data_IF_468514470348
#
_entry.id   IF_468514470348
#
_cell.length_a   1.000
_cell.length_b   1.000
_cell.length_c   1.000
_cell.angle_alpha   90.00
_cell.angle_beta   90.00
_cell.angle_gamma   90.00
#
_symmetry.space_group_name_H-M   'P 1'
#
loop_
_entity.id
_entity.type
_entity.pdbx_description
1 polymer ?
#
# COMPACT_ATOMS: atom_id res chain seq x y z
N UNK A 1 58.27 1.77 -10.47
CA UNK A 1 56.98 2.45 -10.73
C UNK A 1 55.50 1.29 -10.50
N UNK A 2 54.98 1.91 -9.62
CA UNK A 2 53.77 0.95 -8.98
C UNK A 2 52.56 1.37 -10.43
N UNK A 3 52.49 -0.23 -11.21
CA UNK A 3 50.57 0.14 -12.05
C UNK A 3 49.96 0.43 -10.73
N UNK A 4 48.41 1.37 -11.16
CA UNK A 4 47.30 1.18 -10.31
C UNK A 4 46.24 -0.06 -10.23
N UNK A 5 46.33 -1.08 -9.60
CA UNK A 5 45.31 -1.79 -10.06
C UNK A 5 44.17 -1.14 -10.26
N UNK A 6 43.65 -1.26 -11.10
CA UNK A 6 42.32 -0.77 -11.54
C UNK A 6 41.24 -2.16 -11.11
N UNK A 7 40.91 -1.94 -9.94
CA UNK A 7 39.47 -3.02 -9.36
C UNK A 7 38.35 -3.17 -10.57
N UNK A 8 38.32 -2.50 -11.36
CA UNK A 8 37.51 -2.69 -12.36
C UNK A 8 37.81 -2.42 -14.02
N UNK A 9 37.61 -4.16 -14.53
CA UNK A 9 37.39 -4.49 -15.95
C UNK A 9 36.23 -3.84 -16.24
N UNK A 10 36.68 -3.32 -17.52
CA UNK A 10 35.61 -1.65 -17.71
C UNK A 10 34.53 -2.78 -18.75
N UNK A 11 33.82 -3.64 -18.40
CA UNK A 11 33.04 -4.36 -18.56
C UNK A 11 31.41 -4.61 -17.50
N UNK A 12 31.85 -4.20 -16.40
CA UNK A 12 31.16 -4.75 -15.45
C UNK A 12 30.07 -3.31 -14.61
N UNK A 13 30.87 -2.02 -15.28
CA UNK A 13 30.06 -0.89 -14.59
C UNK A 13 28.75 -0.51 -15.90
N UNK A 14 28.78 -0.91 -16.92
CA UNK A 14 27.36 -0.70 -17.62
C UNK A 14 26.22 -1.53 -17.36
N UNK A 15 27.33 -2.58 -16.63
CA UNK A 15 25.73 -3.93 -15.63
C UNK A 15 25.34 -3.44 -14.94
N UNK A 16 26.11 -2.72 -13.97
CA UNK A 16 25.68 -2.34 -12.63
C UNK A 16 24.63 -1.16 -12.89
N UNK A 17 25.11 -0.02 -13.77
CA UNK A 17 24.18 0.74 -14.03
C UNK A 17 22.78 0.40 -14.56
N UNK A 18 22.71 -0.63 -15.47
CA UNK A 18 21.28 -1.08 -15.70
C UNK A 18 20.72 -1.43 -14.78
N UNK A 19 21.28 -2.78 -14.30
CA UNK A 19 20.32 -3.12 -13.18
C UNK A 19 20.07 -1.92 -11.95
N UNK A 20 20.95 -0.84 -11.76
CA UNK A 20 20.16 -0.05 -10.70
C UNK A 20 18.96 0.56 -11.26
N UNK A 21 19.11 1.06 -12.66
CA UNK A 21 18.17 1.60 -13.44
C UNK A 21 16.70 0.66 -13.69
N UNK A 22 16.49 -0.47 -13.73
CA UNK A 22 15.78 -1.91 -13.99
C UNK A 22 14.92 -1.34 -11.91
N UNK A 23 15.64 -1.41 -11.43
CA UNK A 23 15.41 -1.77 -9.44
C UNK A 23 14.96 -0.20 -9.36
N UNK A 24 15.27 0.70 -9.90
CA UNK A 24 14.75 2.39 -9.67
C UNK A 24 13.16 2.41 -10.52
N UNK A 25 13.34 1.69 -11.97
CA UNK A 25 11.91 1.84 -12.49
C UNK A 25 10.49 0.86 -11.95
N UNK A 26 11.27 -0.35 -11.53
CA UNK A 26 10.61 -1.13 -11.09
C UNK A 26 9.65 -0.72 -9.14
N UNK A 27 10.56 -0.21 -8.50
CA UNK A 27 10.09 0.73 -7.52
C UNK A 27 9.03 1.68 -7.81
N UNK A 28 9.77 2.61 -8.49
CA UNK A 28 8.73 3.59 -8.58
C UNK A 28 7.28 3.17 -9.51
N UNK A 29 7.30 1.84 -10.36
CA UNK A 29 6.01 2.00 -10.77
C UNK A 29 5.41 0.83 -9.40
N UNK A 30 5.85 0.12 -8.78
CA UNK A 30 5.37 -0.78 -7.82
C UNK A 30 4.81 0.83 -6.53
N UNK A 31 5.49 1.95 -6.72
CA UNK A 31 4.94 3.28 -5.66
C UNK A 31 3.71 3.54 -6.58
N UNK A 32 3.71 3.51 -7.95
CA UNK A 32 2.88 4.44 -8.69
C UNK A 32 1.40 3.53 -8.11
N UNK A 33 1.83 1.82 -8.42
CA UNK A 33 0.46 1.23 -8.73
C UNK A 33 0.20 1.29 -6.97
N UNK A 34 0.93 1.22 -6.13
CA UNK A 34 0.17 1.24 -4.69
C UNK A 34 -0.59 2.59 -4.17
N UNK A 35 0.21 3.96 -4.66
CA UNK A 35 -0.37 5.17 -4.11
C UNK A 35 -1.55 5.38 -5.34
N UNK A 36 -1.59 4.93 -6.50
CA UNK A 36 -2.61 5.39 -7.49
C UNK A 36 -4.15 5.09 -7.23
N UNK A 37 -4.19 3.61 -6.57
CA UNK A 37 -5.39 2.87 -6.06
C UNK A 37 -6.44 2.88 -5.21
N UNK A 38 -6.12 4.27 -4.65
CA UNK A 38 -7.02 5.12 -3.89
C UNK A 38 -6.52 6.08 -3.23
N UNK A 39 -7.97 7.19 -4.74
CA UNK A 39 -8.02 8.38 -4.46
C UNK A 39 -9.45 8.73 -5.21
N UNK A 40 -10.79 7.69 -5.08
CA UNK A 40 -11.95 8.75 -6.36
C UNK A 40 -12.01 10.38 -5.77
N UNK A 41 -11.88 11.07 -6.64
CA UNK A 41 -12.08 12.86 -7.00
C UNK A 41 -12.78 13.24 -5.32
N UNK A 42 -11.88 13.72 -4.27
CA UNK A 42 -13.07 14.48 -3.66
C UNK A 42 -14.07 15.28 -4.41
N UNK A 43 -15.02 15.21 -3.45
CA UNK A 43 -16.36 15.69 -3.77
C UNK A 43 -15.98 17.17 -3.62
N UNK A 44 -16.05 17.58 -4.67
CA UNK A 44 -16.16 19.50 -4.83
C UNK A 44 -16.03 20.07 -3.10
N UNK A 45 -15.06 20.93 -2.84
CA UNK A 45 -14.97 21.91 -1.34
C UNK A 45 -16.53 22.28 -1.34
N UNK A 46 -17.18 21.89 -0.67
CA UNK A 46 -18.62 21.99 -0.69
C UNK A 46 -18.87 23.74 -1.02
N UNK A 47 -19.84 24.02 -1.96
CA UNK A 47 -20.25 25.30 -1.99
C UNK A 47 -20.51 25.92 -1.53
N UNK A 48 -20.21 27.39 -0.82
CA UNK A 48 -20.98 27.26 0.40
C UNK A 48 -22.55 27.65 0.42
N UNK A 49 -23.13 26.83 0.44
CA UNK A 49 -25.21 27.21 0.45
C UNK A 49 -24.89 27.86 1.65
N UNK A 50 -25.92 28.64 2.34
CA UNK A 50 -26.20 29.30 3.59
C UNK A 50 -26.23 28.42 4.58
N UNK A 51 -25.27 28.50 5.37
CA UNK A 51 -25.71 27.56 6.22
C UNK A 51 -26.89 28.10 7.33
N UNK A 52 -27.80 27.30 6.62
CA UNK A 52 -29.41 27.22 7.59
C UNK A 52 -29.19 26.87 8.90
N UNK A 53 -29.87 27.70 10.51
CA UNK A 53 -29.58 26.54 11.58
C UNK A 53 -29.56 25.31 11.43
N UNK A 54 -28.85 24.60 12.38
CA UNK A 54 -29.30 23.42 12.74
C UNK A 54 -30.38 23.14 13.59
N UNK A 55 -31.40 22.51 13.06
CA UNK A 55 -32.88 22.76 14.25
C UNK A 55 -32.81 20.96 14.10
N UNK A 56 -32.52 20.36 15.22
CA UNK A 56 -32.47 19.03 15.86
C UNK A 56 -34.25 18.98 16.16
N UNK A 57 -35.02 17.40 16.01
CA UNK A 57 -35.85 16.97 16.05
C UNK A 57 -36.50 16.47 17.62
N UNK A 58 -37.20 17.44 18.77
CA UNK A 58 -37.23 17.73 19.83
C UNK A 58 -38.58 16.91 20.28
N UNK A 59 -38.54 15.89 18.92
CA UNK A 59 -40.42 15.11 19.49
C UNK A 59 -40.12 14.24 20.52
N UNK A 60 -40.62 13.91 21.41
CA UNK A 60 -40.36 13.12 22.51
C UNK A 60 -40.22 11.81 22.66
N UNK A 61 -40.05 11.13 21.24
CA UNK A 61 -39.05 9.96 21.15
C UNK A 61 -37.91 9.74 21.20
N UNK A 62 -37.63 11.48 21.21
CA UNK A 62 -36.26 11.59 21.67
C UNK A 62 -35.37 11.80 22.55
N UNK A 63 -36.19 11.81 23.59
CA UNK A 63 -35.86 12.57 25.08
C UNK A 63 -35.43 11.14 26.07
N UNK A 64 -35.46 10.41 25.40
CA UNK A 64 -34.75 8.97 26.31
C UNK A 64 -33.34 8.43 25.92
N UNK A 65 -33.21 8.99 24.38
CA UNK A 65 -31.61 8.52 24.12
C UNK A 65 -30.72 8.92 24.73
N UNK A 66 -29.76 7.93 24.99
CA UNK A 66 -28.58 8.34 25.44
C UNK A 66 -27.20 7.87 24.58
N UNK A 67 -26.64 9.20 24.11
CA UNK A 67 -25.19 8.46 24.05
C UNK A 67 -24.31 8.36 24.11
N UNK A 68 -23.01 7.47 23.70
CA UNK A 68 -22.26 6.64 24.18
C UNK A 68 -22.57 4.97 25.34
N UNK A 69 -23.75 4.84 24.93
CA UNK A 69 -24.26 3.64 25.33
C UNK A 69 -24.71 2.86 24.15
N UNK A 70 -24.33 1.49 24.65
CA UNK A 70 -25.63 0.54 23.47
C UNK A 70 -27.12 1.05 22.89
N UNK A 71 -27.35 0.44 21.80
CA UNK A 71 -29.09 0.87 21.59
C UNK A 71 -29.94 -0.07 22.70
N UNK A 72 -30.91 0.54 23.78
CA UNK A 72 -31.59 -0.13 24.38
C UNK A 72 -32.61 -0.11 24.01
N UNK A 73 -34.23 -0.74 24.70
CA UNK A 73 -35.25 -0.68 24.35
C UNK A 73 -35.94 0.62 24.71
N UNK A 74 -35.46 1.60 25.23
CA UNK A 74 -35.74 3.19 25.56
C UNK A 74 -35.31 3.69 24.16
N UNK A 75 -35.16 3.16 23.89
CA UNK A 75 -33.98 4.28 22.46
C UNK A 75 -35.08 3.28 20.87
N UNK A 76 -36.06 2.51 21.39
CA UNK A 76 -36.64 2.01 20.07
C UNK A 76 -37.94 3.24 20.04
N UNK A 77 -38.10 4.01 20.39
CA UNK A 77 -39.50 5.08 20.28
C UNK A 77 -38.79 6.02 18.96
N UNK A 78 -37.42 6.18 19.15
CA UNK A 78 -36.53 7.61 18.61
C UNK A 78 -36.35 6.44 17.21
N UNK A 79 -36.11 5.62 17.44
CA UNK A 79 -35.25 4.40 16.07
C UNK A 79 -36.27 4.02 14.83
N UNK A 80 -37.56 3.89 16.13
CA UNK A 80 -39.05 3.17 14.75
C UNK A 80 -39.56 4.69 13.94
N UNK A 81 -39.35 5.67 14.89
CA UNK A 81 -39.35 6.99 14.17
C UNK A 81 -39.26 7.33 12.73
N UNK A 82 -37.59 7.07 12.99
CA UNK A 82 -36.36 7.59 12.31
C UNK A 82 -36.86 6.33 11.20
N UNK A 83 -36.80 5.08 10.97
CA UNK A 83 -37.55 4.12 10.12
C UNK A 83 -38.83 4.73 9.39
N UNK A 84 -39.81 5.06 9.97
CA UNK A 84 -41.20 5.48 9.12
C UNK A 84 -40.80 6.95 8.86
N UNK A 85 -40.22 7.83 9.37
CA UNK A 85 -39.54 9.23 8.05
C UNK A 85 -38.94 8.84 7.18
N UNK A 86 -38.09 8.24 7.30
CA UNK A 86 -37.31 7.72 5.73
C UNK A 86 -38.29 6.67 4.50
N UNK A 87 -39.18 6.10 4.95
CA UNK A 87 -40.50 5.50 4.32
C UNK A 87 -40.95 6.62 4.06
N UNK A 88 -41.30 7.89 4.15
CA UNK A 88 -42.15 8.84 3.90
C UNK A 88 -41.65 9.42 3.06
N UNK A 89 -40.72 9.35 2.09
CA UNK A 89 -39.78 10.36 1.55
C UNK A 89 -39.14 9.43 0.52
N UNK A 90 -38.72 9.65 -0.84
CA UNK A 90 -38.38 9.46 -1.87
C UNK A 90 -37.20 9.34 -1.71
N UNK A 91 -35.78 8.14 -2.56
CA UNK A 91 -34.67 8.79 -2.19
C UNK A 91 -34.00 9.96 -2.66
N UNK A 92 -34.76 10.62 -3.70
CA UNK A 92 -34.39 11.91 -4.41
C UNK A 92 -34.76 12.93 -3.48
N UNK A 93 -36.00 12.55 -2.67
CA UNK A 93 -36.48 13.60 -1.86
C UNK A 93 -35.52 13.95 -0.64
N UNK A 94 -35.14 12.59 0.04
CA UNK A 94 -34.16 12.62 1.11
C UNK A 94 -33.00 13.46 0.76
N UNK A 95 -31.93 13.04 -0.08
CA UNK A 95 -31.02 13.13 -0.49
C UNK A 95 -31.10 15.52 -0.96
N UNK A 96 -32.13 15.52 -1.04
CA UNK A 96 -32.32 17.02 -1.38
C UNK A 96 -32.06 17.85 -0.08
N UNK A 97 -32.86 17.12 1.01
CA UNK A 97 -33.13 17.94 2.30
C UNK A 97 -32.02 17.11 3.31
N UNK A 98 -31.06 16.30 3.05
CA UNK A 98 -29.69 16.00 3.69
C UNK A 98 -28.79 16.84 3.40
N UNK A 99 -28.52 17.50 4.70
CA UNK A 99 -27.36 18.25 4.82
C UNK A 99 -25.86 17.63 4.75
N UNK A 100 -24.72 18.46 4.04
CA UNK A 100 -23.54 18.08 3.43
C UNK A 100 -22.66 18.74 3.98
N UNK A 101 -23.00 19.74 5.58
CA UNK A 101 -22.14 20.82 5.76
C UNK A 101 -21.92 20.20 7.15
N UNK A 102 -22.35 19.33 7.79
CA UNK A 102 -22.11 18.61 8.82
C UNK A 102 -21.01 18.06 8.83
N UNK A 103 -19.48 17.62 10.31
CA UNK A 103 -18.68 17.08 10.25
C UNK A 103 -18.94 16.17 11.12
N UNK A 104 -17.71 15.28 11.13
CA UNK A 104 -18.06 14.47 11.92
C UNK A 104 -17.80 14.38 13.32
N UNK A 105 -16.47 15.32 13.42
CA UNK A 105 -16.37 16.62 14.62
C UNK A 105 -17.47 16.67 15.84
N UNK A 106 -18.39 17.45 14.87
CA UNK A 106 -19.60 18.14 15.61
C UNK A 106 -20.72 17.29 15.88
N UNK A 107 -20.49 16.18 15.51
CA UNK A 107 -21.76 15.07 15.61
C UNK A 107 -21.30 14.25 16.99
N UNK A 108 -19.70 14.00 17.10
CA UNK A 108 -19.13 13.60 17.97
C UNK A 108 -18.80 14.28 19.77
N UNK A 109 -18.94 15.66 19.42
CA UNK A 109 -18.76 16.52 21.20
C UNK A 109 -20.31 17.05 21.22
N UNK A 110 -21.38 17.35 20.05
CA UNK A 110 -22.65 17.86 20.21
C UNK A 110 -23.32 16.97 19.97
N UNK A 111 -23.87 15.31 19.87
CA UNK A 111 -24.90 14.70 18.97
C UNK A 111 -26.13 15.04 19.51
N UNK A 112 -26.45 15.77 20.45
CA UNK A 112 -27.77 16.36 20.55
C UNK A 112 -27.98 17.39 20.14
N UNK A 113 -27.15 18.17 19.43
CA UNK A 113 -28.21 19.19 18.04
C UNK A 113 -28.10 18.50 16.82
N UNK A 114 -27.85 17.58 16.93
CA UNK A 114 -27.89 16.52 15.50
C UNK A 114 -29.39 15.36 15.39
N UNK A 115 -30.19 15.23 16.26
CA UNK A 115 -30.68 14.22 16.26
C UNK A 115 -31.38 14.60 15.54
N UNK A 116 -32.28 13.65 14.86
CA UNK A 116 -33.43 13.00 13.53
C UNK A 116 -33.06 14.29 12.54
N UNK A 117 -31.63 15.62 12.41
CA UNK A 117 -31.32 16.21 11.25
C UNK A 117 -30.71 15.09 10.37
N UNK A 118 -31.34 15.18 8.98
CA UNK A 118 -31.38 14.68 7.69
C UNK A 118 -29.75 14.80 7.31
N UNK A 119 -28.33 14.11 7.10
CA UNK A 119 -27.77 14.13 6.83
C UNK A 119 -26.74 13.23 5.49
N UNK A 120 -25.89 14.23 4.78
CA UNK A 120 -25.67 13.30 3.96
C UNK A 120 -24.20 12.61 4.18
N UNK A 121 -23.65 11.69 3.92
CA UNK A 121 -22.41 10.76 3.98
C UNK A 121 -21.93 10.47 2.87
N UNK A 122 -20.69 10.35 2.81
CA UNK A 122 -20.12 9.98 1.22
C UNK A 122 -18.73 9.20 2.23
N UNK A 123 -18.96 7.81 1.83
CA UNK A 123 -17.61 6.88 1.99
C UNK A 123 -17.73 5.43 1.84
N UNK A 124 -16.67 4.21 1.86
CA UNK A 124 -16.17 3.49 1.94
C UNK A 124 -16.89 2.44 2.91
N UNK A 125 -17.98 1.67 2.62
CA UNK A 125 -18.47 0.32 3.60
C UNK A 125 -17.31 -1.00 3.09
N UNK A 126 -17.07 -1.35 4.64
CA UNK A 126 -16.17 -2.34 4.83
C UNK A 126 -16.80 -3.76 5.13
N UNK A 127 -17.97 -3.32 5.95
CA UNK A 127 -19.20 -4.41 6.59
C UNK A 127 -19.90 -4.43 6.17
N UNK A 128 -21.06 -4.90 5.78
CA UNK A 128 -22.36 -5.13 5.58
C UNK A 128 -23.41 -6.39 6.89
N UNK A 129 -23.92 -6.23 7.38
CA UNK A 129 -24.81 -7.02 8.48
C UNK A 129 -26.24 -6.86 8.01
N UNK A 130 -26.75 -8.12 8.12
CA UNK A 130 -28.21 -7.87 7.69
C UNK A 130 -29.15 -9.29 9.14
N UNK A 131 -29.56 -8.29 9.62
CA UNK A 131 -30.39 -9.21 10.94
C UNK A 131 -32.41 -8.64 11.15
N UNK A 132 -33.13 -9.86 11.36
CA UNK A 132 -34.56 -9.81 11.03
C UNK A 132 -34.67 -8.63 12.22
N UNK A 133 -35.74 -8.00 11.96
CA UNK A 133 -36.60 -6.88 13.52
C UNK A 133 -37.48 -6.79 12.59
N UNK A 134 -38.73 -6.83 14.06
CA UNK A 134 -40.25 -6.66 14.27
C UNK A 134 -39.96 -5.22 14.00
N UNK A 135 -39.16 -4.07 13.83
CA UNK A 135 -39.37 -2.84 13.34
C UNK A 135 -39.13 -2.53 11.87
N UNK A 136 -38.75 -3.00 11.30
CA UNK A 136 -38.75 -3.12 9.88
C UNK A 136 -39.99 -3.26 9.43
N UNK A 137 -40.28 -2.81 7.81
CA UNK A 137 -41.27 -3.24 6.87
C UNK A 137 -40.92 -4.13 6.45
N UNK A 138 -39.98 -4.58 6.14
CA UNK A 138 -39.27 -5.70 5.04
C UNK A 138 -39.14 -6.39 5.97
N UNK A 139 -39.29 -6.66 7.42
CA UNK A 139 -39.02 -7.22 8.48
C UNK A 139 -37.34 -8.18 8.43
N UNK A 140 -36.36 -7.18 7.70
CA UNK A 140 -34.91 -7.42 7.97
C UNK A 140 -34.41 -5.74 7.88
N UNK A 141 -33.03 -5.81 8.51
CA UNK A 141 -32.58 -4.48 8.54
C UNK A 141 -31.31 -4.91 7.75
N UNK A 142 -30.03 -4.14 7.37
CA UNK A 142 -28.81 -3.78 7.01
C UNK A 142 -28.22 -2.63 7.64
N UNK A 143 -27.15 -3.47 8.18
CA UNK A 143 -25.83 -2.25 8.46
C UNK A 143 -24.94 -2.25 7.94
N UNK A 144 -24.79 -0.93 7.19
CA UNK A 144 -23.13 -1.09 6.75
C UNK A 144 -22.31 -0.02 7.80
N UNK A 145 -21.33 -1.06 7.62
CA UNK A 145 -20.29 -0.20 8.57
C UNK A 145 -19.28 0.32 7.64
N UNK A 146 -19.29 1.84 7.60
CA UNK A 146 -18.84 3.00 6.85
C UNK A 146 -17.17 3.85 7.34
N UNK A 147 -16.28 3.91 6.62
CA UNK A 147 -15.89 5.54 6.94
C UNK A 147 -15.64 5.98 6.06
N UNK A 148 -15.34 7.66 7.02
CA UNK A 148 -15.59 8.59 5.85
C UNK A 148 -14.11 9.37 5.57
N UNK A 149 -14.25 10.27 4.89
CA UNK A 149 -12.87 11.01 4.46
C UNK A 149 -12.35 11.65 5.99
N UNK A 150 -13.44 12.44 5.87
CA UNK A 150 -13.20 12.81 8.23
C UNK A 150 -13.14 12.21 9.22
N UNK A 151 -14.05 11.19 9.25
CA UNK A 151 -14.11 10.32 10.48
C UNK A 151 -13.25 9.19 10.99
N UNK A 152 -11.80 9.81 10.43
CA UNK A 152 -10.63 8.78 10.52
C UNK A 152 -10.78 7.24 10.47
N UNK A 153 -10.42 7.02 11.67
CA UNK A 153 -10.71 5.67 12.16
C UNK A 153 -12.16 5.32 13.00
N UNK A 154 -12.76 5.88 13.22
CA UNK A 154 -14.18 5.92 13.71
C UNK A 154 -15.55 5.49 12.50
N UNK A 155 -16.51 4.59 12.77
CA UNK A 155 -17.30 3.90 11.61
C UNK A 155 -18.45 4.79 12.11
N UNK A 156 -18.79 4.91 10.81
CA UNK A 156 -20.09 5.30 10.54
C UNK A 156 -21.11 3.99 11.17
N UNK A 157 -22.27 3.87 11.47
CA UNK A 157 -23.37 2.70 10.92
C UNK A 157 -24.52 2.86 10.79
N UNK A 158 -24.42 2.67 9.62
CA UNK A 158 -25.58 3.25 8.82
C UNK A 158 -26.70 1.84 8.30
N UNK A 159 -27.82 2.21 8.58
CA UNK A 159 -29.09 1.09 9.22
C UNK A 159 -30.35 1.75 8.10
N UNK A 160 -30.73 0.49 6.94
CA UNK A 160 -30.90 0.85 5.96
C UNK A 160 -32.16 -0.29 5.87
N UNK A 161 -33.39 -0.40 4.98
CA UNK A 161 -34.05 -1.52 4.43
C UNK A 161 -34.38 -1.90 3.08
N UNK A 162 -33.99 -1.08 2.29
CA UNK A 162 -33.94 -1.14 0.55
C UNK A 162 -32.60 -1.55 0.23
N UNK A 163 -31.69 -2.25 0.30
CA UNK A 163 -30.09 -2.09 -0.51
C UNK A 163 -30.45 -2.41 -1.67
N UNK A 164 -30.20 -1.04 -2.91
CA UNK A 164 -29.83 -1.37 -3.93
C UNK A 164 -29.55 -2.84 -4.41
N UNK A 165 -30.26 -3.34 -5.62
CA UNK A 165 -30.13 -4.44 -6.55
C UNK A 165 -28.62 -4.62 -6.51
N UNK A 166 -28.21 -6.32 -6.37
CA UNK A 166 -26.72 -6.37 -6.29
C UNK A 166 -25.86 -5.65 -5.37
N UNK A 167 -26.57 -5.10 -4.34
CA UNK A 167 -25.33 -4.18 -3.23
C UNK A 167 -24.82 -5.41 -2.59
N UNK A 168 -23.06 -5.80 -1.98
CA UNK A 168 -22.59 -7.12 -1.64
C UNK A 168 -22.91 -6.86 0.16
N UNK A 169 -23.43 -7.67 0.27
CA UNK A 169 -23.19 -8.46 2.19
C UNK A 169 -22.16 -8.93 2.34
N UNK A 170 -21.86 -8.80 3.71
CA UNK A 170 -20.58 -9.44 4.43
C UNK A 170 -19.67 -8.56 4.74
N UNK A 171 -18.30 -9.34 5.12
CA UNK A 171 -17.21 -8.76 5.73
C UNK A 171 -16.16 -8.06 4.81
N UNK A 172 -15.28 -7.75 4.38
CA UNK A 172 -13.65 -6.88 3.52
C UNK A 172 -14.59 -6.72 2.77
N UNK A 173 -15.78 -5.67 2.33
CA UNK A 173 -16.20 -5.08 1.41
C UNK A 173 -14.92 -3.65 1.11
N UNK A 174 -15.38 -3.19 -0.12
CA UNK A 174 -14.76 -1.62 -0.61
C UNK A 174 -15.77 -0.83 -1.16
N UNK A 175 -16.87 -1.03 -1.04
CA UNK A 175 -17.75 -0.24 -1.83
C UNK A 175 -17.90 1.32 -1.35
N UNK A 176 -17.74 1.88 -2.47
CA UNK A 176 -17.89 3.35 -2.13
C UNK A 176 -19.32 3.98 -2.37
N UNK A 177 -19.89 4.33 -1.05
CA UNK A 177 -21.20 4.59 -1.67
C UNK A 177 -21.64 6.09 -0.85
N UNK A 178 -23.40 6.68 -0.84
CA UNK A 178 -23.83 8.07 -0.83
C UNK A 178 -24.60 7.98 0.12
N UNK A 179 -24.72 8.03 1.51
CA UNK A 179 -25.34 7.57 2.53
C UNK A 179 -26.88 8.75 2.93
N UNK A 180 -28.05 8.55 2.68
CA UNK A 180 -28.48 9.68 3.02
C UNK A 180 -29.67 9.33 4.34
N UNK A 181 -29.40 10.24 5.80
CA UNK A 181 -29.82 9.10 6.41
C UNK A 181 -29.82 9.82 7.90
N UNK A 182 -31.20 10.05 8.47
CA UNK A 182 -31.24 10.76 9.86
C UNK A 182 -30.33 10.26 10.93
N UNK A 183 -29.84 11.48 11.42
CA UNK A 183 -28.62 10.71 12.69
C UNK A 183 -29.70 10.57 13.58
N UNK A 184 -29.10 9.18 14.44
CA UNK A 184 -30.05 8.70 15.35
C UNK A 184 -29.10 8.81 16.67
N UNK A 185 -27.98 8.60 17.24
CA UNK A 185 -27.13 8.43 18.09
C UNK A 185 -25.81 7.90 18.33
N UNK A 186 -24.85 8.59 19.02
CA UNK A 186 -23.63 7.23 19.31
C UNK A 186 -23.51 6.51 19.88
N UNK A 187 -23.61 5.12 19.31
CA UNK A 187 -24.01 3.93 19.75
C UNK A 187 -22.21 3.55 21.14
N UNK A 188 -22.63 2.80 21.70
CA UNK A 188 -21.53 2.32 22.54
C UNK A 188 -21.65 0.88 21.70
N UNK A 189 -20.61 -0.26 21.18
CA UNK A 189 -20.49 -1.37 21.06
C UNK A 189 -19.21 -2.21 21.55
N UNK A 190 -19.06 -3.36 21.22
CA UNK A 190 -17.87 -4.08 21.34
C UNK A 190 -17.04 -4.84 20.18
N UNK A 191 -15.94 -4.27 19.77
CA UNK A 191 -15.31 -5.30 18.35
C UNK A 191 -14.66 -6.32 18.60
N UNK A 192 -15.50 -7.58 18.05
CA UNK A 192 -14.79 -8.83 18.51
C UNK A 192 -13.48 -9.19 18.30
N UNK A 193 -12.77 -8.42 17.81
CA UNK A 193 -11.40 -8.60 17.50
C UNK A 193 -10.71 -8.29 19.28
N UNK A 194 -10.93 -7.18 20.43
CA UNK A 194 -10.62 -7.12 21.08
C UNK A 194 -11.99 -7.00 22.14
N UNK A 195 -11.20 -6.90 24.00
CA UNK A 195 -12.37 -6.54 24.55
C UNK A 195 -12.68 -4.95 25.14
N UNK A 196 -12.07 -4.15 23.53
CA UNK A 196 -12.57 -2.65 24.02
C UNK A 196 -13.84 -2.31 23.45
N UNK A 197 -14.36 -1.10 23.68
CA UNK A 197 -15.25 -1.12 23.73
C UNK A 197 -14.98 0.61 22.89
N UNK A 198 -15.98 0.63 21.65
CA UNK A 198 -15.75 1.60 20.49
C UNK A 198 -17.24 2.38 20.40
N UNK A 199 -17.22 3.71 20.17
CA UNK A 199 -18.80 4.04 20.19
C UNK A 199 -18.62 4.73 18.32
N UNK A 200 -19.59 4.61 17.77
CA UNK A 200 -19.84 4.95 16.40
C UNK A 200 -21.07 5.67 16.05
N UNK A 201 -21.42 6.95 15.63
CA UNK A 201 -22.35 7.59 15.23
C UNK A 201 -23.42 6.48 13.89
N UNK A 202 -24.65 6.38 15.12
CA UNK A 202 -25.60 5.64 14.03
C UNK A 202 -26.44 6.73 13.08
N UNK A 203 -26.72 6.00 11.69
CA UNK A 203 -27.61 7.20 10.91
C UNK A 203 -28.64 6.06 10.49
N UNK A 204 -29.62 6.47 10.34
CA UNK A 204 -30.80 5.77 9.71
C UNK A 204 -31.20 6.05 8.71
N UNK A 205 -31.49 5.34 7.02
CA UNK A 205 -31.60 6.26 6.24
C UNK A 205 -31.86 5.39 4.76
N UNK A 206 -31.39 5.49 4.03
CA UNK A 206 -31.46 5.33 2.05
C UNK A 206 -29.43 5.10 1.78
N UNK A 207 -29.23 4.01 0.81
CA UNK A 207 -28.02 3.78 0.56
C UNK A 207 -27.94 3.95 -0.88
N UNK A 208 -27.85 4.95 -1.07
CA UNK A 208 -26.78 5.72 -2.94
C UNK A 208 -25.86 4.36 -3.44
N UNK A 209 -26.27 3.42 -4.24
CA UNK A 209 -24.49 2.86 -4.42
C UNK A 209 -25.33 2.72 -5.89
N UNK A 210 -24.21 2.33 -6.48
CA UNK A 210 -23.82 2.11 -8.09
C UNK A 210 -22.93 0.92 -8.17
N UNK A 211 -23.18 0.12 -9.17
CA UNK A 211 -22.23 -1.05 -9.80
C UNK A 211 -20.83 -0.12 -9.79
N UNK A 212 -19.95 -1.05 -9.45
CA UNK A 212 -18.97 -0.60 -10.10
C UNK A 212 -18.82 -0.99 -11.30
N UNK A 213 -18.69 -0.05 -12.37
CA UNK A 213 -18.51 -0.49 -13.79
C UNK A 213 -17.04 -1.15 -13.82
N UNK A 214 -17.19 -2.47 -13.98
CA UNK A 214 -15.54 -3.65 -14.21
C UNK A 214 -14.76 -2.48 -15.16
N UNK A 215 -14.38 -1.29 -14.41
CA UNK A 215 -13.49 -1.03 -15.82
C UNK A 215 -11.89 -1.96 -15.67
N UNK A 216 -12.08 -3.23 -16.41
CA UNK A 216 -11.41 -4.13 -16.52
C UNK A 216 -9.85 -4.18 -15.68
N UNK A 217 -9.79 -4.76 -14.29
CA UNK A 217 -8.98 -4.49 -13.46
C UNK A 217 -8.88 -5.35 -12.48
N UNK A 218 -8.65 -6.58 -12.74
CA UNK A 218 -7.97 -7.72 -12.03
C UNK A 218 -8.59 -7.65 -10.35
N UNK A 219 -9.46 -8.45 -10.25
CA UNK A 219 -9.67 -8.60 -8.93
C UNK A 219 -10.26 -9.94 -8.26
N UNK A 220 -9.65 -11.22 -8.10
CA UNK A 220 -10.03 -12.40 -7.98
C UNK A 220 -10.18 -13.81 -8.53
N UNK A 221 -9.14 -13.64 -9.55
CA UNK A 221 -8.32 -14.78 -10.12
C UNK A 221 -7.37 -14.81 -9.92
N UNK A 222 -6.28 -16.25 -9.92
CA UNK A 222 -5.06 -16.72 -9.71
C UNK A 222 -3.73 -15.13 -10.38
N UNK A 223 -3.13 -15.47 -9.19
CA UNK A 223 -1.63 -14.07 -9.32
C UNK A 223 -1.93 -14.25 -11.06
N UNK A 224 -1.82 -13.01 -11.19
CA UNK A 224 -1.61 -12.50 -12.99
C UNK A 224 -0.25 -13.16 -13.64
N UNK A 225 -0.44 -13.75 -14.83
CA UNK A 225 0.58 -14.12 -15.02
C UNK A 225 2.05 -13.29 -15.08
N UNK A 226 1.98 -11.84 -15.63
CA UNK A 226 2.77 -10.75 -14.81
C UNK A 226 3.37 -11.18 -13.22
N UNK A 227 2.79 -11.54 -12.64
CA UNK A 227 2.99 -11.60 -11.13
C UNK A 227 3.96 -13.12 -11.11
N UNK A 228 3.97 -13.55 -11.94
CA UNK A 228 4.81 -15.16 -11.84
C UNK A 228 5.98 -14.58 -12.66
N UNK A 229 5.55 -14.02 -13.49
CA UNK A 229 6.89 -13.22 -14.60
C UNK A 229 7.70 -12.69 -13.57
N UNK A 230 7.03 -11.58 -13.18
CA UNK A 230 8.29 -10.79 -12.06
C UNK A 230 8.53 -11.98 -10.90
N UNK A 231 7.71 -12.89 -10.15
CA UNK A 231 8.80 -13.55 -9.70
C UNK A 231 9.35 -14.52 -10.44
N UNK A 232 9.60 -14.65 -11.46
CA UNK A 232 10.37 -15.85 -11.74
C UNK A 232 11.63 -14.79 -12.44
N UNK A 233 11.53 -13.85 -13.47
CA UNK A 233 12.73 -12.93 -13.62
C UNK A 233 13.30 -12.01 -12.08
N UNK A 234 12.89 -12.39 -11.08
CA UNK A 234 13.94 -12.21 -9.68
C UNK A 234 14.38 -13.34 -9.12
N UNK A 235 14.25 -14.57 -9.55
CA UNK A 235 14.29 -15.73 -9.00
C UNK A 235 15.69 -16.06 -9.88
N UNK A 236 15.55 -15.73 -11.36
CA UNK A 236 16.63 -15.59 -12.57
C UNK A 236 17.90 -15.17 -11.98
N UNK A 237 17.20 -13.72 -11.38
CA UNK A 237 18.20 -12.44 -10.81
C UNK A 237 19.37 -13.01 -9.87
N UNK A 238 18.43 -13.42 -8.70
CA UNK A 238 18.93 -14.25 -7.39
C UNK A 238 20.02 -14.86 -8.16
N UNK A 239 19.51 -16.38 -8.94
CA UNK A 239 20.76 -17.42 -8.78
C UNK A 239 21.82 -16.51 -10.07
N UNK A 240 21.39 -15.91 -10.81
CA UNK A 240 23.03 -14.91 -11.71
C UNK A 240 24.38 -14.32 -10.60
N UNK A 241 22.97 -13.53 -9.57
CA UNK A 241 23.81 -12.99 -8.65
C UNK A 241 25.11 -13.94 -7.99
N UNK A 242 24.18 -15.11 -7.63
CA UNK A 242 24.97 -16.11 -7.07
C UNK A 242 26.28 -16.96 -7.23
N UNK A 243 25.80 -17.30 -8.56
CA UNK A 243 26.96 -17.23 -9.59
C UNK A 243 27.80 -15.94 -9.95
N UNK A 244 27.51 -15.64 -9.84
CA UNK A 244 28.42 -14.49 -10.18
C UNK A 244 29.45 -14.46 -8.85
N UNK A 245 28.38 -14.26 -7.53
CA UNK A 245 29.07 -14.02 -5.90
C UNK A 245 30.17 -15.26 -5.96
N UNK A 246 29.83 -16.80 -6.71
CA UNK A 246 30.71 -17.92 -6.36
C UNK A 246 31.61 -17.90 -7.37
N UNK A 247 31.76 -17.15 -8.35
CA UNK A 247 32.78 -17.08 -9.46
C UNK A 247 33.86 -15.85 -8.81
N UNK A 248 33.19 -14.46 -8.36
CA UNK A 248 34.64 -14.16 -7.85
C UNK A 248 35.14 -14.68 -6.32
N UNK A 249 34.62 -15.22 -5.75
CA UNK A 249 35.07 -15.63 -4.73
C UNK A 249 35.88 -17.10 -4.57
N UNK A 250 36.28 -17.93 -6.18
CA UNK A 250 36.93 -18.60 -6.58
C UNK A 250 37.59 -17.51 -7.44
N UNK A 251 37.88 -16.41 -7.45
CA UNK A 251 39.35 -15.98 -8.57
C UNK A 251 39.92 -15.02 -7.35
N UNK A 252 39.29 -14.97 -5.85
CA UNK A 252 39.34 -14.41 -4.86
C UNK A 252 40.56 -15.83 -4.00
N UNK A 253 40.42 -16.90 -4.41
CA UNK A 253 40.66 -18.03 -3.54
C UNK A 253 42.44 -17.39 -3.89
N UNK A 254 43.32 -16.92 -2.72
CA UNK A 254 44.47 -17.19 -2.68
C UNK A 254 45.57 -18.40 -3.14
N UNK A 255 45.91 -18.21 -4.67
CA UNK A 255 46.92 -19.41 -4.88
C UNK A 255 47.44 -19.78 -3.75
N UNK A 256 46.74 -20.99 -3.42
CA UNK A 256 48.04 -21.82 -2.32
C UNK A 256 49.56 -21.36 -2.65
N UNK A 257 50.08 -21.22 -2.02
CA UNK A 257 51.77 -20.76 -1.97
C UNK A 257 52.19 -21.92 -2.47
N UNK A 258 52.19 -22.65 -3.04
CA UNK A 258 53.15 -24.10 -3.82
C UNK A 258 54.38 -22.86 -4.29
N UNK A 259 55.49 -23.36 -2.91
CA UNK A 259 56.90 -23.08 -3.52
C UNK A 259 57.13 -22.66 -5.22
N UNK A 260 57.31 -21.46 -5.10
CA UNK A 260 58.34 -20.73 -5.58
C UNK A 260 60.05 -21.00 -4.67
N UNK A 261 60.67 -23.01 -4.55
CA UNK A 261 61.67 -22.88 -4.32
C UNK A 261 62.39 -21.82 -5.57
N UNK A 262 62.81 -20.40 -5.40
CA UNK A 262 63.80 -19.94 -5.83
C UNK A 262 65.02 -20.74 -5.02
N UNK A 263 66.19 -21.41 -5.62
CA UNK A 263 67.68 -21.67 -5.40
C UNK A 263 68.43 -20.34 -5.15
N UNK A 264 68.77 -19.99 -4.30
CA UNK A 264 70.02 -18.91 -4.24
C UNK A 264 70.74 -19.19 -5.36
N UNK A 265 71.11 -18.46 -5.90
CA UNK A 265 72.27 -18.31 -6.62
C UNK A 265 73.55 -18.69 -5.53
N UNK A 266 74.40 -19.83 -5.32
CA UNK A 266 75.38 -19.30 -4.79
C UNK A 266 76.64 -19.22 -5.81
N UNK A 267 77.53 -17.83 -5.19
CA UNK A 267 78.55 -16.89 -5.73
C UNK A 267 79.63 -18.05 -5.90
N UNK A 268 79.10 -19.13 -6.39
CA UNK A 268 80.50 -20.32 -7.03
C UNK A 268 80.57 -20.56 -8.00
N UNK A 269 81.32 -19.38 -9.00
CA UNK A 269 81.77 -20.09 -10.16
C UNK A 269 82.58 -20.93 -10.52
N UNK A 270 82.55 -22.16 -11.16
CA UNK A 270 83.67 -23.05 -11.08
C UNK A 270 84.84 -22.20 -11.97
N UNK A 271 86.03 -22.94 -11.14
CA UNK A 271 87.08 -21.92 -11.92
C UNK A 271 87.30 -22.33 -13.49
N UNK A 272 87.19 -23.53 -14.08
CA UNK A 272 87.09 -23.73 -15.17
C UNK A 272 85.69 -23.01 -16.48
N UNK A 273 84.39 -22.31 -15.86
CA UNK A 273 83.88 -21.37 -16.66
C UNK A 273 84.90 -20.04 -16.57
N UNK A 274 85.69 -19.41 -15.98
CA UNK A 274 86.22 -18.11 -15.49
C UNK A 274 87.58 -17.75 -16.60
N UNK A 275 88.34 -19.54 -16.98
CA UNK A 275 88.86 -19.59 -17.40
C UNK A 275 88.41 -19.61 -19.20
N UNK A 276 87.68 -20.22 -19.61
CA UNK A 276 86.46 -20.36 -20.82
C UNK A 276 86.26 -19.05 -21.02
N UNK A 277 85.70 -18.04 -20.21
CA UNK A 277 85.56 -16.65 -20.56
C UNK A 277 86.98 -16.25 -20.27
N UNK A 278 87.62 -15.73 -20.19
CA UNK A 278 88.67 -15.17 -20.47
C UNK A 278 89.40 -15.65 -21.79
N UNK A 279 89.62 -17.18 -21.97
CA UNK A 279 89.88 -17.02 -23.78
C UNK A 279 89.30 -16.78 -24.50
N UNK A 280 87.84 -16.71 -24.43
CA UNK A 280 86.73 -16.15 -25.63
C UNK A 280 87.55 -14.42 -25.26
N UNK A 281 87.28 -13.89 -24.51
CA UNK A 281 88.12 -12.39 -24.50
C UNK A 281 89.00 -11.71 -24.87
N UNK A 282 90.24 -13.06 -25.02
CA UNK A 282 91.26 -12.67 -25.53
C UNK A 282 91.48 -12.69 -27.55
N UNK A 283 90.37 -13.62 -27.77
CA UNK A 283 90.35 -13.59 -28.99
C UNK A 283 89.75 -12.81 -29.78
N UNK A 284 88.97 -11.88 -29.04
CA UNK A 284 88.24 -10.68 -29.70
C UNK A 284 88.98 -9.86 -29.76
N UNK A 285 89.84 -9.59 -28.80
CA UNK A 285 91.13 -8.33 -29.13
C UNK A 285 91.93 -8.11 -30.34
N UNK A 286 92.14 -9.70 -30.74
CA UNK A 286 93.21 -9.94 -32.15
C UNK A 286 92.21 -10.19 -33.59
N UNK A 287 91.10 -9.76 -33.67
CA UNK A 287 90.23 -9.63 -35.00
C UNK A 287 90.12 -8.67 -35.82
N UNK A 288 90.60 -7.20 -35.09
CA UNK A 288 90.50 -5.70 -35.64
C UNK A 288 91.58 -4.75 -36.02
N UNK A 289 92.78 -5.49 -37.02
CA UNK A 289 93.44 -4.79 -37.84
C UNK A 289 92.63 -4.22 -39.39
N UNK A 290 92.37 -3.37 -39.48
CA UNK A 290 91.75 -2.45 -40.79
C UNK A 290 92.97 -2.40 -41.91
N UNK A 291 92.40 -3.36 -42.68
CA UNK A 291 93.48 -3.29 -44.44
C UNK A 291 93.29 -1.96 -44.63
N UNK A 292 94.08 -1.24 -45.00
CA UNK A 292 94.22 -0.10 -45.97
C UNK A 292 94.34 0.10 -47.46
N UNK A 293 93.44 0.47 -48.03
CA UNK A 293 92.90 0.53 -49.25
C UNK A 293 94.05 1.88 -49.78
N UNK A 294 94.81 1.21 -50.53
CA UNK A 294 95.98 2.29 -51.85
C UNK A 294 95.60 1.55 -53.00
#
# INVERSE_FOLDING_TARGET
MSKPNSLFRGSELPRLLLLLVILIGGMVLLWKYIYFKRVPLEANPVARVPLTPIVPDKSPEFDTVRDKTEIQLRDMAAYKKLLTQVETLSPAALSKISRRDVLSIQIWEHPEHYRGVPIQIVGTVLRVMTYESKLSRTGRLYEAWMVTSDSQRNFYVCVFEDPPKGFPVGDNLSERIVFNGYFFKLMKYQSGKDLGFYVSPVLVGRIGWSEPVAVGGAGGGAPSPAIWMAVAVGLMFIVSFYRWMTGLRRSLSPLSRAAFHREHPSEEIAPEELTAWLENVADDDQAGEPEKLV
#
